data_IF_037546389511
#
_entry.id   IF_037546389511
#
_cell.length_a   1.000
_cell.length_b   1.000
_cell.length_c   1.000
_cell.angle_alpha   90.00
_cell.angle_beta   90.00
_cell.angle_gamma   90.00
#
_symmetry.space_group_name_H-M   'P 1'
#
loop_
_entity.id
_entity.type
_entity.pdbx_description
1 polymer ?
#
# COMPACT_ATOMS: atom_id res chain seq x y z
N UNK A 1 -16.62 -15.08 -12.95
CA UNK A 1 -15.58 -15.30 -12.01
C UNK A 1 -13.94 -15.34 -12.67
N UNK A 2 -13.57 -13.85 -12.63
CA UNK A 2 -11.76 -13.97 -12.50
C UNK A 2 -11.18 -14.86 -12.36
N UNK A 3 -9.89 -14.87 -13.22
CA UNK A 3 -9.03 -15.48 -12.94
C UNK A 3 -7.32 -14.76 -11.74
N UNK A 4 -6.56 -15.42 -11.21
CA UNK A 4 -5.60 -13.97 -10.84
C UNK A 4 -4.79 -13.09 -11.61
N UNK A 5 -4.81 -13.82 -12.56
CA UNK A 5 -4.04 -12.95 -13.95
C UNK A 5 -4.65 -11.71 -14.26
N UNK A 6 -6.28 -11.78 -14.42
CA UNK A 6 -7.15 -11.30 -14.96
C UNK A 6 -7.40 -10.20 -13.92
N UNK A 7 -7.25 -10.06 -12.62
CA UNK A 7 -7.72 -9.22 -11.58
C UNK A 7 -6.26 -8.59 -11.30
N UNK A 8 -4.75 -9.38 -11.39
CA UNK A 8 -3.78 -9.15 -11.37
C UNK A 8 -3.66 -7.50 -12.34
N UNK A 9 -3.55 -7.69 -14.08
CA UNK A 9 -4.13 -6.84 -14.94
C UNK A 9 -4.95 -5.51 -14.60
N UNK A 10 -6.04 -5.83 -13.98
CA UNK A 10 -6.91 -5.35 -13.71
C UNK A 10 -6.42 -4.01 -12.53
N UNK A 11 -6.06 -4.56 -11.39
CA UNK A 11 -5.13 -3.97 -10.80
C UNK A 11 -4.15 -2.70 -10.75
N UNK A 12 -3.18 -4.02 -11.84
CA UNK A 12 -2.44 -2.95 -11.77
C UNK A 12 -2.50 -1.58 -13.09
N UNK A 13 -3.73 -1.79 -13.72
CA UNK A 13 -3.89 -0.46 -14.64
C UNK A 13 -4.10 0.57 -13.94
N UNK A 14 -5.29 0.53 -12.91
CA UNK A 14 -5.64 1.20 -11.54
C UNK A 14 -4.58 2.04 -10.95
N UNK A 15 -3.60 0.64 -10.20
CA UNK A 15 -2.36 1.72 -9.73
C UNK A 15 -1.69 2.59 -10.50
N UNK A 16 -1.39 2.11 -12.08
CA UNK A 16 -0.61 2.86 -12.89
C UNK A 16 -1.07 4.67 -13.29
N UNK A 17 -3.17 3.74 -13.15
CA UNK A 17 -3.16 5.52 -13.69
C UNK A 17 -3.88 6.42 -12.26
N UNK A 18 -2.90 6.11 -10.89
CA UNK A 18 -3.34 6.45 -9.97
C UNK A 18 -2.49 8.31 -10.35
N UNK A 19 -2.95 9.34 -9.90
CA UNK A 19 -1.79 10.83 -10.68
C UNK A 19 -2.03 11.33 -9.04
N UNK A 20 -1.09 11.49 -8.52
CA UNK A 20 -1.04 12.26 -7.67
C UNK A 20 -0.46 13.36 -7.43
N UNK A 21 -1.70 14.64 -7.98
CA UNK A 21 -1.52 15.95 -8.41
C UNK A 21 -1.66 16.96 -7.72
N UNK A 22 -1.31 16.73 -6.59
CA UNK A 22 -1.56 17.62 -5.25
C UNK A 22 0.03 17.96 -4.86
N UNK A 23 0.18 19.12 -3.97
CA UNK A 23 1.26 19.83 -3.80
C UNK A 23 1.74 19.61 -2.29
N UNK A 24 2.88 19.58 -1.77
CA UNK A 24 3.60 19.80 -2.59
C UNK A 24 4.07 18.64 -3.31
N UNK A 25 4.62 18.48 -4.46
CA UNK A 25 5.49 17.59 -5.16
C UNK A 25 6.15 16.37 -4.53
N UNK A 26 7.17 17.50 -3.93
CA UNK A 26 7.95 16.41 -3.30
C UNK A 26 7.67 15.54 -2.30
N UNK A 27 6.43 15.79 -1.76
CA UNK A 27 5.68 14.62 -1.21
C UNK A 27 5.13 13.64 -1.62
N UNK A 28 4.48 13.52 -2.69
CA UNK A 28 3.86 12.18 -3.67
C UNK A 28 4.90 12.26 -4.65
N UNK A 29 5.58 12.91 -5.36
CA UNK A 29 6.72 12.33 -6.17
C UNK A 29 7.25 10.86 -5.72
N UNK A 30 7.47 10.92 -4.13
CA UNK A 30 8.52 9.26 -3.83
C UNK A 30 6.89 7.87 -3.89
N UNK A 31 6.27 8.56 -3.51
CA UNK A 31 4.53 7.93 -3.46
C UNK A 31 4.37 7.26 -4.95
N UNK A 32 4.53 7.67 -5.98
CA UNK A 32 4.51 7.44 -7.09
C UNK A 32 5.63 6.82 -7.55
N UNK A 33 6.78 6.79 -7.39
CA UNK A 33 8.17 5.90 -7.60
C UNK A 33 7.69 5.34 -6.57
N UNK A 34 8.14 4.94 -5.37
CA UNK A 34 7.70 3.51 -5.64
C UNK A 34 6.43 3.04 -5.74
N UNK A 35 5.16 3.56 -5.97
CA UNK A 35 4.00 2.43 -6.57
C UNK A 35 4.40 2.03 -8.14
N UNK A 36 4.86 2.65 -8.49
CA UNK A 36 5.55 2.44 -9.85
C UNK A 36 6.86 1.38 -9.94
N UNK A 37 7.43 0.69 -8.88
CA UNK A 37 8.45 -0.06 -8.67
C UNK A 37 8.06 -1.33 -9.05
N UNK A 38 6.30 -1.58 -9.06
CA UNK A 38 6.16 -2.90 -9.42
C UNK A 38 5.71 -3.70 -7.91
N UNK A 39 5.29 -5.05 -8.54
CA UNK A 39 5.55 -5.78 -7.58
C UNK A 39 4.56 -7.23 -7.85
N UNK A 40 4.59 -7.98 -6.88
CA UNK A 40 3.03 -9.15 -7.49
C UNK A 40 2.07 -8.87 -7.06
N UNK A 41 1.95 -7.95 -6.26
CA UNK A 41 0.40 -7.72 -6.00
C UNK A 41 -0.89 -8.60 -5.34
N UNK A 42 0.14 -9.27 -4.66
CA UNK A 42 -0.72 -10.99 -4.09
C UNK A 42 -1.74 -9.98 -2.94
N UNK A 43 -1.67 -8.69 -2.12
CA UNK A 43 -2.57 -8.78 -1.44
C UNK A 43 -3.82 -8.40 -2.28
N UNK A 44 -3.74 -7.15 -2.65
CA UNK A 44 -4.93 -6.80 -3.80
C UNK A 44 -5.40 -7.99 -4.83
N UNK A 45 -5.14 -8.61 -4.87
CA UNK A 45 -5.39 -10.41 -6.20
C UNK A 45 -6.24 -10.71 -4.72
N UNK A 46 -5.63 -11.16 -4.01
CA UNK A 46 -6.21 -11.90 -2.62
C UNK A 46 -7.64 -11.11 -2.41
N UNK A 47 -7.49 -10.30 -1.97
CA UNK A 47 -8.80 -9.22 -1.72
C UNK A 47 -9.90 -9.04 -2.83
N UNK A 48 -9.39 -8.49 -4.11
CA UNK A 48 -10.31 -8.93 -5.45
C UNK A 48 -11.09 -10.88 -5.68
N UNK A 49 -10.04 -11.42 -5.16
CA UNK A 49 -10.58 -13.29 -5.41
C UNK A 49 -11.28 -13.67 -4.77
N UNK A 50 -11.14 -12.62 -3.02
CA UNK A 50 -12.13 -13.28 -2.23
C UNK A 50 -13.15 -12.90 -2.20
N UNK A 51 -13.69 -11.01 -2.38
CA UNK A 51 -14.75 -10.45 -3.13
C UNK A 51 -15.47 -11.19 -4.60
N UNK A 52 -15.19 -11.89 -5.18
CA UNK A 52 -15.53 -12.59 -6.08
C UNK A 52 -15.94 -13.61 -6.45
N UNK A 53 -15.77 -14.23 -5.04
CA UNK A 53 -16.49 -15.67 -4.60
C UNK A 53 -18.03 -15.27 -4.30
N UNK A 54 -18.34 -14.05 -4.21
CA UNK A 54 -19.59 -13.63 -3.52
C UNK A 54 -20.13 -12.64 -4.56
N UNK A 55 -19.66 -11.78 -4.94
CA UNK A 55 -19.65 -10.89 -6.17
C UNK A 55 -19.38 -10.56 -7.56
N UNK A 56 -19.77 -10.69 -8.44
CA UNK A 56 -19.37 -10.52 -9.77
C UNK A 56 -18.80 -9.39 -9.95
N UNK A 57 -19.23 -8.06 -9.67
CA UNK A 57 -18.61 -6.88 -9.98
C UNK A 57 -17.77 -6.65 -8.85
N UNK A 58 -16.38 -6.80 -9.37
CA UNK A 58 -14.71 -6.37 -8.12
C UNK A 58 -14.98 -5.06 -8.31
N UNK A 59 -15.30 -4.06 -9.46
CA UNK A 59 -15.27 -2.27 -9.43
C UNK A 59 -15.23 -2.05 -8.15
N UNK A 60 -16.69 -2.38 -7.04
CA UNK A 60 -16.80 -1.80 -5.91
C UNK A 60 -15.68 -1.63 -5.04
N UNK A 61 -14.43 -3.00 -5.16
CA UNK A 61 -14.12 -2.48 -4.06
C UNK A 61 -12.43 -2.81 -4.88
N UNK A 62 -12.24 -1.99 -5.68
CA UNK A 62 -10.96 -1.70 -6.42
C UNK A 62 -10.07 -0.54 -5.47
N UNK A 63 -11.10 0.47 -4.88
CA UNK A 63 -10.53 1.72 -3.72
C UNK A 63 -9.92 0.66 -2.70
N UNK A 64 -10.64 0.14 -1.92
CA UNK A 64 -9.49 -0.77 -0.72
C UNK A 64 -8.69 -1.62 -0.74
N UNK A 65 -8.68 -2.23 -2.35
CA UNK A 65 -7.57 -2.84 -2.61
C UNK A 65 -6.46 -2.71 -2.98
N UNK A 66 -6.45 -0.97 -3.64
CA UNK A 66 -5.12 -0.23 -3.53
C UNK A 66 -5.00 0.39 -2.13
N UNK A 67 -6.29 0.42 -1.13
CA UNK A 67 -5.65 1.37 0.00
C UNK A 67 -4.86 0.12 0.27
N UNK A 68 -5.02 -1.53 0.70
CA UNK A 68 -3.90 -2.05 1.28
C UNK A 68 -2.30 -2.23 0.11
N UNK A 69 -2.90 -2.27 -0.96
CA UNK A 69 -1.70 -1.87 -1.58
C UNK A 69 -0.50 -1.40 -1.56
N UNK A 70 -1.28 0.53 -1.33
CA UNK A 70 -0.42 1.59 -1.01
C UNK A 70 -0.02 1.59 0.42
N UNK A 71 -0.30 0.68 1.66
CA UNK A 71 -0.36 0.40 2.97
C UNK A 71 0.79 -0.53 3.47
N UNK A 72 0.95 -1.32 1.53
CA UNK A 72 2.17 -2.24 2.47
C UNK A 72 3.56 -1.87 1.63
N UNK A 73 3.64 -0.62 0.24
CA UNK A 73 4.49 -0.10 -0.17
C UNK A 73 4.66 1.09 0.90
N UNK A 74 3.71 1.61 2.18
CA UNK A 74 4.45 2.45 3.35
C UNK A 74 4.76 1.34 3.80
N UNK A 75 5.06 0.49 4.37
CA UNK A 75 5.63 -0.47 5.07
C UNK A 75 6.91 -0.62 4.65
N UNK A 76 7.34 -1.09 3.26
CA UNK A 76 8.51 -1.11 2.65
C UNK A 76 9.11 -0.14 2.82
N UNK A 77 8.51 1.36 2.46
CA UNK A 77 9.59 2.32 2.49
C UNK A 77 9.68 2.49 3.74
N UNK A 78 9.73 2.73 4.73
CA UNK A 78 9.36 3.00 6.24
C UNK A 78 10.99 1.83 6.39
N UNK A 79 10.17 0.55 6.26
CA UNK A 79 11.49 -0.40 6.76
C UNK A 79 13.16 -0.20 5.48
N UNK A 80 12.99 -0.32 4.79
CA UNK A 80 13.53 0.75 3.70
C UNK A 80 14.75 1.66 4.51
N UNK A 81 14.01 2.49 5.09
CA UNK A 81 14.80 3.70 5.54
C UNK A 81 15.46 3.11 7.03
N UNK A 82 14.59 2.08 7.85
CA UNK A 82 15.18 1.59 8.74
C UNK A 82 16.64 1.02 8.71
N UNK A 83 16.32 0.13 7.89
CA UNK A 83 17.54 -0.94 7.70
C UNK A 83 18.57 -0.40 6.64
N UNK A 84 18.40 0.62 6.76
CA UNK A 84 19.28 1.66 5.56
C UNK A 84 19.62 0.90 4.05
N UNK A 85 18.59 -0.11 3.91
CA UNK A 85 18.89 -0.83 2.35
C UNK A 85 18.93 0.35 0.90
N UNK A 86 20.03 -0.41 0.23
CA UNK A 86 20.44 0.72 -1.08
C UNK A 86 19.00 0.68 -2.02
N UNK A 87 18.84 -0.66 -2.04
CA UNK A 87 17.66 -0.87 -3.01
C UNK A 87 16.85 -1.86 -2.59
N UNK A 88 15.33 -1.57 -3.34
CA UNK A 88 14.33 -2.30 -3.84
C UNK A 88 14.22 -2.77 -4.85
N UNK A 89 13.86 -4.34 -4.92
CA UNK A 89 13.17 -4.36 -6.49
C UNK A 89 14.62 -3.86 -7.75
N UNK A 90 15.35 -3.86 -7.47
CA UNK A 90 16.17 -3.19 -8.15
C UNK A 90 16.95 -2.08 -8.49
N UNK A 91 15.28 -1.32 -8.13
CA UNK A 91 15.92 0.38 -8.09
C UNK A 91 16.44 1.10 -6.54
N UNK A 92 16.54 2.05 -6.60
CA UNK A 92 17.45 2.69 -5.25
C UNK A 92 16.28 2.88 -4.65
N UNK A 93 16.21 2.89 -3.20
CA UNK A 93 15.04 3.40 -1.87
C UNK A 93 15.36 4.96 -1.79
N UNK A 94 13.76 5.07 -1.61
CA UNK A 94 13.36 6.46 -1.18
C UNK A 94 14.42 7.33 -0.85
N UNK A 95 14.89 6.75 0.26
CA UNK A 95 16.10 7.97 1.37
C UNK A 95 17.78 8.11 0.57
N UNK A 96 17.23 7.32 -0.59
CA UNK A 96 18.77 7.38 -1.08
C UNK A 96 18.47 8.35 -2.33
N UNK A 97 17.34 8.23 -3.13
CA UNK A 97 17.00 9.11 -4.09
C UNK A 97 16.65 10.61 -4.05
N UNK A 98 16.17 10.79 -2.63
CA UNK A 98 16.14 12.16 -1.99
C UNK A 98 16.38 12.07 -0.45
N UNK A 99 15.71 11.58 0.76
CA UNK A 99 16.54 12.01 2.01
C UNK A 99 15.67 11.38 2.62
N UNK A 100 16.03 11.39 4.12
CA UNK A 100 15.45 10.61 4.97
C UNK A 100 14.11 11.08 5.65
N UNK A 101 14.67 12.49 5.96
CA UNK A 101 12.77 13.18 6.64
C UNK A 101 11.93 13.02 5.28
N UNK A 102 12.20 12.82 3.78
CA UNK A 102 11.32 12.67 2.64
C UNK A 102 10.40 11.15 2.29
N UNK A 103 11.50 10.35 2.80
CA UNK A 103 11.24 8.71 3.47
C UNK A 103 10.16 9.09 3.91
N UNK A 104 10.46 9.61 5.21
CA UNK A 104 9.39 9.26 6.56
C UNK A 104 7.56 10.26 6.30
N UNK A 105 8.11 11.25 5.89
CA UNK A 105 6.83 12.30 5.68
C UNK A 105 6.13 11.10 4.14
N UNK A 106 6.89 10.96 3.16
CA UNK A 106 5.92 10.22 2.34
C UNK A 106 5.22 8.77 2.56
N UNK A 107 6.62 8.29 3.51
CA UNK A 107 5.42 7.16 3.98
C UNK A 107 4.49 7.24 4.70
N UNK A 108 4.31 8.73 5.42
CA UNK A 108 3.42 8.66 6.79
C UNK A 108 2.04 9.10 5.37
N UNK A 109 2.61 10.02 4.86
CA UNK A 109 1.20 10.15 3.47
C UNK A 109 0.81 9.17 2.77
N UNK A 110 1.68 8.02 2.77
CA UNK A 110 1.01 6.90 1.92
C UNK A 110 0.06 5.98 3.16
N UNK A 111 0.00 6.30 4.41
CA UNK A 111 -0.21 5.82 5.43
C UNK A 111 -2.08 6.32 5.43
N UNK A 112 -1.70 7.85 5.25
CA UNK A 112 -2.94 8.36 5.35
C UNK A 112 -3.90 8.07 3.83
N UNK A 113 -2.93 8.22 3.18
CA UNK A 113 -3.98 7.87 1.61
C UNK A 113 -4.25 6.16 1.23
N UNK A 114 -3.68 5.18 2.71
CA UNK A 114 -4.33 4.05 2.51
C UNK A 114 -5.74 4.51 3.00
N UNK A 115 -5.59 4.98 4.38
CA UNK A 115 -6.96 4.86 5.16
C UNK A 115 -8.08 5.69 4.20
N UNK A 116 -7.69 6.59 3.50
CA UNK A 116 -8.70 6.92 2.42
C UNK A 116 -9.12 6.16 1.47
N UNK A 117 -8.45 5.23 0.86
CA UNK A 117 -8.92 4.31 -0.06
C UNK A 117 -9.64 3.71 0.64
N UNK A 118 -9.21 2.77 1.75
CA UNK A 118 -10.38 2.08 2.60
C UNK A 118 -11.40 2.35 2.60
N UNK A 119 -11.36 3.83 3.48
CA UNK A 119 -12.39 4.11 3.49
C UNK A 119 -13.93 4.04 2.31
N UNK A 120 -13.29 3.85 1.48
CA UNK A 120 -13.97 4.56 -0.02
C UNK A 120 -14.66 3.10 0.12
N UNK A 121 -14.93 2.21 0.41
CA UNK A 121 -15.65 0.75 0.66
C UNK A 121 -17.09 1.24 1.25
N UNK A 122 -17.79 -0.16 1.19
CA UNK A 122 -19.41 0.14 1.12
C UNK A 122 -19.89 1.05 2.49
N UNK A 123 -20.76 2.24 3.01
CA UNK A 123 -20.56 2.68 3.85
C UNK A 123 -21.60 1.49 5.21
N UNK A 124 -22.26 0.68 4.62
CA UNK A 124 -22.72 -0.45 5.70
C UNK A 124 -21.56 -1.22 6.40
N UNK A 125 -20.24 -1.18 5.93
CA UNK A 125 -19.29 -2.15 6.43
C UNK A 125 -18.25 -1.15 6.78
N UNK A 126 -18.17 0.18 6.96
CA UNK A 126 -17.16 1.12 7.02
C UNK A 126 -16.01 1.11 8.04
N UNK A 127 -17.22 1.01 9.53
CA UNK A 127 -16.90 0.76 10.25
C UNK A 127 -16.01 -0.67 10.91
N UNK A 128 -16.23 -1.75 10.47
CA UNK A 128 -16.01 -2.70 10.33
C UNK A 128 -14.61 -3.06 9.52
N UNK A 129 -14.79 -2.40 8.79
CA UNK A 129 -13.09 -2.63 7.55
C UNK A 129 -12.44 -1.66 8.46
N UNK A 130 -12.56 -0.67 8.94
CA UNK A 130 -11.81 0.72 9.69
C UNK A 130 -11.05 -0.05 10.82
N UNK A 131 -12.18 -0.86 11.73
CA UNK A 131 -11.59 -1.64 12.92
C UNK A 131 -10.70 -2.45 12.49
N UNK A 132 -10.70 -3.62 11.71
CA UNK A 132 -10.08 -4.68 10.93
C UNK A 132 -8.93 -4.40 10.42
N UNK A 133 -8.75 -2.87 9.56
CA UNK A 133 -7.22 -2.21 9.02
C UNK A 133 -6.49 -1.58 10.17
N UNK A 134 -7.14 -1.06 11.27
CA UNK A 134 -6.43 -0.51 11.96
C UNK A 134 -5.95 -1.41 12.77
N UNK A 135 -6.33 -2.32 13.68
CA UNK A 135 -6.35 -3.69 14.21
C UNK A 135 -5.01 -4.22 13.70
N UNK A 136 -5.16 -4.52 12.67
CA UNK A 136 -4.04 -5.32 11.65
C UNK A 136 -2.81 -4.33 11.42
N UNK A 137 -3.10 -3.09 11.34
CA UNK A 137 -2.13 -2.40 11.23
C UNK A 137 -1.22 -2.08 12.72
N UNK A 138 -1.69 -2.12 13.45
CA UNK A 138 -1.46 -1.66 14.48
C UNK A 138 -0.73 -3.37 14.84
N UNK A 139 -0.91 -4.78 15.25
CA UNK A 139 -0.12 -5.80 15.10
C UNK A 139 1.04 -5.76 13.93
N UNK A 140 1.18 -5.18 12.79
CA UNK A 140 2.28 -5.05 11.80
C UNK A 140 3.07 -4.45 12.76
N UNK A 141 3.04 -3.18 13.02
CA UNK A 141 3.80 -2.20 13.94
C UNK A 141 4.40 -2.94 15.23
N UNK A 142 3.43 -3.43 15.76
CA UNK A 142 4.13 -4.37 17.04
C UNK A 142 4.91 -5.94 16.80
N UNK A 143 4.74 -6.25 15.22
CA UNK A 143 5.34 -7.44 15.14
C UNK A 143 6.87 -6.98 14.35
N UNK A 144 6.58 -5.71 14.12
CA UNK A 144 8.22 -4.83 13.30
C UNK A 144 9.00 -4.50 14.91
N UNK A 145 8.34 -3.99 15.88
CA UNK A 145 8.94 -3.92 16.95
C UNK A 145 9.71 -5.35 17.57
N UNK A 146 9.02 -6.20 17.31
CA UNK A 146 9.72 -7.12 17.94
C UNK A 146 10.97 -7.72 17.12
N UNK A 147 10.78 -7.82 15.96
CA UNK A 147 12.21 -7.79 15.10
C UNK A 147 13.16 -7.26 15.28
N UNK A 148 13.16 -5.61 15.45
CA UNK A 148 14.04 -5.42 15.76
C UNK A 148 14.61 -5.86 17.52
N UNK A 149 14.02 -6.05 17.79
CA UNK A 149 14.40 -6.28 19.57
C UNK A 149 14.85 -7.63 19.43
N UNK A 150 14.64 -8.84 18.71
CA UNK A 150 15.45 -9.95 18.51
C UNK A 150 16.55 -9.98 17.91
N UNK A 151 17.08 -8.75 16.95
CA UNK A 151 18.34 -8.47 16.60
C UNK A 151 19.43 -7.33 17.47
N UNK A 152 19.10 -7.53 18.51
CA UNK A 152 19.73 -7.03 19.69
C UNK A 152 20.42 -8.12 21.04
#
# INVERSE_FOLDING_TARGET
MFTASELLEKINSHITDLQFTRTPKGLYAPVEYVLSMGGKRIRPVLMLMAYNLYQEDVTRIYAPAIGIEVYHNYTLLHDDLMDRADRRRGKETVHKVWNDNTAILSGDAMLILAYQFMAECSPSFLKEVMDLFSLTALEICEGQQMDMEFEQ
#
